data_IF_296974950281
#
_entry.id   IF_296974950281
#
_cell.length_a   1.000
_cell.length_b   1.000
_cell.length_c   1.000
_cell.angle_alpha   90.00
_cell.angle_beta   90.00
_cell.angle_gamma   90.00
#
_symmetry.space_group_name_H-M   'P 1'
#
loop_
_entity.id
_entity.type
_entity.pdbx_description
1 polymer ?
#
# COMPACT_ATOMS: atom_id res chain seq x y z
N UNK A 1 -1.94 30.39 -6.28
CA UNK A 1 -1.31 29.08 -5.43
C UNK A 1 -1.46 27.46 -6.61
N UNK A 2 -0.44 27.61 -6.80
CA UNK A 2 -0.19 26.17 -7.68
C UNK A 2 0.25 25.08 -6.70
N UNK A 3 -0.79 23.77 -6.99
CA UNK A 3 -0.85 22.57 -6.25
C UNK A 3 0.32 22.22 -7.36
N UNK A 4 1.71 21.58 -6.63
CA UNK A 4 2.88 20.71 -7.28
C UNK A 4 2.55 19.56 -6.65
N UNK A 5 1.75 18.40 -7.49
CA UNK A 5 1.70 16.95 -7.39
C UNK A 5 3.13 17.03 -7.89
N UNK A 6 4.05 16.60 -6.50
CA UNK A 6 5.17 15.79 -6.52
C UNK A 6 5.04 14.67 -7.49
N UNK A 7 5.34 14.20 -8.45
CA UNK A 7 5.33 13.05 -8.93
C UNK A 7 6.72 12.28 -7.97
N UNK A 8 6.14 12.13 -6.96
CA UNK A 8 7.27 11.34 -6.04
C UNK A 8 6.11 9.72 -5.63
N UNK A 9 6.55 9.19 -6.89
CA UNK A 9 6.40 7.47 -7.38
C UNK A 9 6.34 6.67 -5.83
N UNK A 10 5.46 5.65 -6.09
CA UNK A 10 5.10 4.95 -4.88
C UNK A 10 6.22 4.18 -4.61
N UNK A 11 7.06 4.97 -3.04
CA UNK A 11 8.46 3.67 -2.61
C UNK A 11 8.11 2.88 -1.67
N UNK A 12 9.35 2.00 -1.66
CA UNK A 12 8.84 1.24 -0.41
C UNK A 12 8.81 1.54 0.88
N UNK A 13 8.88 3.18 1.29
CA UNK A 13 8.33 3.55 2.69
C UNK A 13 7.38 3.34 2.75
N UNK A 14 6.76 4.07 1.70
CA UNK A 14 5.53 4.44 1.91
C UNK A 14 4.45 3.53 1.74
N UNK A 15 5.13 2.25 0.83
CA UNK A 15 3.92 0.66 1.11
C UNK A 15 4.60 0.56 2.36
N UNK A 16 5.79 0.47 3.39
CA UNK A 16 5.90 -0.04 4.79
C UNK A 16 4.80 0.93 5.20
N UNK A 17 4.84 2.09 5.09
CA UNK A 17 3.88 2.91 5.87
C UNK A 17 2.31 2.75 5.72
N UNK A 18 2.26 2.13 4.84
CA UNK A 18 0.99 2.00 4.71
C UNK A 18 0.06 0.44 4.89
N UNK A 19 0.79 -0.29 4.85
CA UNK A 19 0.90 -2.08 5.21
C UNK A 19 0.91 -2.23 6.57
N UNK A 20 1.74 -1.32 7.14
CA UNK A 20 2.51 -1.48 8.88
C UNK A 20 1.67 -0.44 9.87
N UNK A 21 1.29 0.61 9.12
CA UNK A 21 1.44 1.82 9.79
C UNK A 21 2.66 2.36 10.76
N UNK A 22 3.79 1.60 10.19
CA UNK A 22 5.58 2.09 10.48
C UNK A 22 6.06 2.81 9.74
N UNK A 23 7.00 3.88 10.00
CA UNK A 23 7.74 4.44 9.30
C UNK A 23 8.89 4.15 8.97
N UNK A 24 9.31 3.31 9.73
CA UNK A 24 10.77 2.60 9.57
C UNK A 24 10.14 0.80 10.15
N UNK A 25 11.51 0.16 9.47
CA UNK A 25 11.86 -1.40 10.17
C UNK A 25 11.74 -1.75 11.53
N UNK A 26 10.62 -1.96 11.99
CA UNK A 26 10.85 -2.97 13.09
C UNK A 26 12.36 -3.19 13.69
N UNK A 27 12.98 -2.65 14.56
CA UNK A 27 14.14 -3.20 15.44
C UNK A 27 14.44 -4.94 15.69
N UNK A 28 13.40 -5.94 15.55
CA UNK A 28 13.41 -7.13 16.25
C UNK A 28 12.68 -7.62 14.92
N UNK A 29 12.01 -6.94 13.60
CA UNK A 29 11.82 -7.61 12.70
C UNK A 29 9.72 -7.55 12.69
N UNK A 30 9.15 -7.71 12.34
CA UNK A 30 7.79 -8.12 11.91
C UNK A 30 7.50 -8.92 13.10
N UNK A 31 6.62 -8.90 13.79
CA UNK A 31 5.92 -9.86 14.85
C UNK A 31 5.17 -11.40 14.12
N UNK A 32 4.43 -10.47 12.76
CA UNK A 32 3.51 -11.10 12.04
C UNK A 32 4.27 -11.15 10.51
N UNK A 33 4.39 -12.37 9.83
CA UNK A 33 5.09 -12.13 8.82
C UNK A 33 3.99 -11.68 7.71
N UNK A 34 4.84 -10.48 7.23
CA UNK A 34 3.64 -9.59 6.39
C UNK A 34 2.94 -10.57 5.06
N UNK A 35 2.08 -10.37 5.17
CA UNK A 35 1.03 -11.07 3.81
C UNK A 35 0.48 -10.21 2.77
N UNK A 36 0.82 -10.61 1.47
CA UNK A 36 0.48 -10.09 -0.14
C UNK A 36 -1.18 -11.19 -0.77
N UNK A 37 -2.22 -10.03 -0.45
CA UNK A 37 -3.34 -11.00 -0.94
C UNK A 37 -3.65 -10.53 -2.54
N UNK A 38 -4.69 -10.91 -3.05
CA UNK A 38 -5.02 -10.65 -4.72
C UNK A 38 -6.67 -10.29 -4.88
N UNK A 39 -7.47 -9.51 -4.25
CA UNK A 39 -9.01 -9.58 -4.28
C UNK A 39 -9.43 -8.68 -5.77
N UNK A 40 -10.67 -8.25 -6.08
CA UNK A 40 -11.75 -7.61 -7.09
C UNK A 40 -11.86 -6.62 -5.96
N UNK A 41 -11.37 -5.89 -6.02
CA UNK A 41 -11.36 -4.30 -5.05
C UNK A 41 -10.87 -2.68 -5.85
N UNK A 42 -11.37 -2.01 -5.99
CA UNK A 42 -10.83 -0.87 -7.04
C UNK A 42 -9.79 0.07 -6.10
N UNK A 43 -9.19 0.10 -5.08
CA UNK A 43 -8.18 0.48 -4.15
C UNK A 43 -7.55 -0.21 -3.53
N UNK A 44 -6.14 -0.19 -3.23
CA UNK A 44 -5.60 -1.12 -2.08
C UNK A 44 -6.18 -0.86 -0.73
N UNK A 45 -5.67 -2.14 0.25
CA UNK A 45 -6.37 -1.84 1.48
C UNK A 45 -5.09 -2.80 2.51
N UNK A 46 -4.96 -2.10 3.67
CA UNK A 46 -4.15 -2.52 4.27
C UNK A 46 -4.88 -2.90 5.79
N UNK A 47 -4.24 -4.30 6.67
CA UNK A 47 -4.70 -4.44 8.01
C UNK A 47 -3.38 -4.26 8.18
N UNK A 48 -3.08 -3.18 9.28
CA UNK A 48 -2.03 -3.14 10.02
C UNK A 48 -1.56 -3.66 11.13
N UNK A 49 -2.32 -4.07 11.62
CA UNK A 49 -2.28 -4.99 12.89
C UNK A 49 -1.31 -6.57 12.55
N UNK A 50 -1.65 -6.75 11.42
CA UNK A 50 -1.21 -8.34 10.94
C UNK A 50 -0.31 -7.92 9.37
N UNK A 51 -0.13 -6.69 9.25
CA UNK A 51 0.78 -6.71 8.20
C UNK A 51 0.10 -7.25 6.63
N UNK A 52 -0.61 -7.03 6.48
CA UNK A 52 -1.40 -7.55 5.55
C UNK A 52 -2.10 -6.33 4.31
N UNK A 53 -1.59 -6.72 3.18
CA UNK A 53 -1.54 -5.74 2.05
C UNK A 53 -2.62 -6.62 1.14
N UNK A 54 -3.70 -6.08 0.58
CA UNK A 54 -5.03 -6.60 -0.50
C UNK A 54 -4.50 -5.42 -1.58
N UNK A 55 -3.81 -5.83 -2.69
CA UNK A 55 -4.18 -5.65 -3.87
C UNK A 55 -5.11 -5.81 -4.77
N UNK A 56 -5.61 -5.45 -5.90
CA UNK A 56 -6.52 -4.92 -6.80
C UNK A 56 -5.52 -6.38 -7.94
N UNK A 57 -6.81 -7.42 -8.21
CA UNK A 57 -6.15 -8.50 -9.45
C UNK A 57 -6.26 -7.62 -10.49
N UNK A 58 -7.20 -6.97 -11.03
CA UNK A 58 -7.07 -6.48 -12.28
C UNK A 58 -7.68 -4.86 -12.03
N UNK A 59 -7.03 -3.60 -12.92
CA UNK A 59 -7.00 -2.51 -13.03
C UNK A 59 -8.27 -2.57 -14.21
N UNK A 60 -9.55 -2.65 -14.06
CA UNK A 60 -10.77 -3.06 -15.57
C UNK A 60 -10.43 -1.19 -16.05
N UNK A 61 -9.88 -1.38 -17.25
CA UNK A 61 -9.82 -0.50 -17.78
C UNK A 61 -10.99 0.74 -17.64
N UNK A 62 -10.75 1.51 -16.79
CA UNK A 62 -11.43 2.80 -16.79
C UNK A 62 -10.44 3.69 -17.75
N UNK A 63 -10.79 3.65 -19.01
CA UNK A 63 -10.77 4.29 -19.73
C UNK A 63 -11.86 5.21 -20.03
N UNK A 64 -11.59 6.74 -19.37
CA UNK A 64 -12.38 7.94 -19.31
C UNK A 64 -13.38 8.05 -19.64
N UNK A 65 -14.48 8.22 -19.45
CA UNK A 65 -16.11 8.54 -19.82
C UNK A 65 -16.45 9.99 -18.85
#
# INVERSE_FOLDING_TARGET
MSFQLEDEGVTIKSILKFATGASKDPLLGFSKNPTIQFAKVIFPSASTCINELVLPVEIVDYEFV
#
